data_IF_527435636855
#
_entry.id   IF_527435636855
#
_cell.length_a   1.000
_cell.length_b   1.000
_cell.length_c   1.000
_cell.angle_alpha   90.00
_cell.angle_beta   90.00
_cell.angle_gamma   90.00
#
_symmetry.space_group_name_H-M   'P 1'
#
loop_
_entity.id
_entity.type
_entity.pdbx_description
1 polymer ?
#
# COMPACT_ATOMS: atom_id res chain seq x y z
N UNK A 1 41.21 21.63 -6.69
CA UNK A 1 41.15 20.00 -6.85
C UNK A 1 39.28 20.10 -5.70
N UNK A 2 38.26 20.88 -6.00
CA UNK A 2 37.68 20.85 -6.89
C UNK A 2 36.97 19.33 -7.45
N UNK A 3 35.76 18.85 -6.61
CA UNK A 3 34.77 19.19 -6.65
C UNK A 3 33.84 19.24 -5.79
N UNK A 4 32.96 20.08 -4.95
CA UNK A 4 31.84 20.09 -4.71
C UNK A 4 30.46 19.05 -5.33
N UNK A 5 30.42 18.26 -5.42
CA UNK A 5 28.76 17.65 -6.56
C UNK A 5 27.38 17.95 -5.53
N UNK A 6 27.20 19.30 -5.21
CA UNK A 6 25.52 19.63 -5.00
C UNK A 6 24.69 18.01 -5.68
N UNK A 7 24.24 17.05 -4.71
CA UNK A 7 23.65 16.52 -5.24
C UNK A 7 22.17 17.42 -5.31
N UNK A 8 21.66 17.85 -6.53
CA UNK A 8 20.59 18.61 -6.79
C UNK A 8 19.64 17.51 -6.71
N UNK A 9 19.16 17.35 -5.44
CA UNK A 9 17.27 17.19 -5.84
C UNK A 9 16.44 16.77 -7.40
N UNK A 10 16.50 16.04 -8.16
CA UNK A 10 16.04 15.71 -9.44
C UNK A 10 14.44 16.44 -8.63
N UNK A 11 13.64 17.32 -9.09
CA UNK A 11 12.45 17.44 -9.51
C UNK A 11 12.22 16.53 -10.86
N UNK A 12 12.17 15.49 -10.24
CA UNK A 12 11.52 15.07 -11.33
C UNK A 12 10.40 15.02 -12.36
N UNK A 13 10.56 15.46 -13.58
CA UNK A 13 9.83 15.59 -14.37
C UNK A 13 9.72 14.55 -15.06
N UNK A 14 8.50 13.35 -15.23
CA UNK A 14 8.08 12.34 -16.20
C UNK A 14 8.90 11.51 -16.70
N UNK A 15 9.17 10.32 -16.06
CA UNK A 15 9.39 9.28 -16.21
C UNK A 15 7.97 8.03 -15.67
N UNK A 16 7.95 6.94 -16.43
CA UNK A 16 6.85 6.33 -16.08
C UNK A 16 7.12 5.01 -14.89
N UNK A 17 8.63 5.54 -14.45
CA UNK A 17 9.06 4.11 -13.43
C UNK A 17 9.50 5.09 -12.61
N UNK A 18 8.62 6.62 -11.97
CA UNK A 18 8.75 6.92 -10.83
C UNK A 18 8.12 5.90 -10.05
N UNK A 19 8.60 5.78 -8.75
CA UNK A 19 7.95 4.61 -7.71
C UNK A 19 7.21 5.56 -6.62
N UNK A 20 5.65 5.81 -6.56
CA UNK A 20 5.09 6.51 -5.72
C UNK A 20 4.91 5.62 -5.04
N UNK A 21 4.49 4.46 -4.58
CA UNK A 21 4.15 3.72 -3.48
C UNK A 21 5.29 2.48 -3.53
N UNK A 22 4.96 1.87 -2.68
CA UNK A 22 6.13 0.56 -2.57
C UNK A 22 5.72 -0.15 -0.96
N UNK A 23 4.94 -1.43 -0.99
CA UNK A 23 3.84 -2.01 -0.10
C UNK A 23 4.60 -3.54 -0.03
N UNK A 24 5.01 -3.77 1.10
CA UNK A 24 5.58 -5.18 1.06
C UNK A 24 4.91 -5.47 2.61
N UNK A 25 4.77 -7.00 2.40
CA UNK A 25 4.59 -7.62 3.32
C UNK A 25 3.08 -7.53 3.76
N UNK A 26 1.74 -6.68 3.61
CA UNK A 26 1.06 -5.68 4.26
C UNK A 26 -0.20 -6.90 4.23
N UNK A 27 -0.33 -6.86 5.78
CA UNK A 27 -1.61 -7.57 5.78
C UNK A 27 -2.76 -6.62 7.31
N UNK A 28 -3.70 -7.00 6.96
CA UNK A 28 -4.63 -6.11 7.74
C UNK A 28 -6.14 -7.40 7.79
N UNK A 29 -6.31 -7.13 9.24
CA UNK A 29 -6.98 -8.04 10.20
C UNK A 29 -8.23 -6.77 10.45
N UNK A 30 -9.45 -7.55 10.55
CA UNK A 30 -10.91 -6.75 11.15
C UNK A 30 -11.25 -7.65 12.30
N UNK A 31 -11.64 -7.20 13.44
CA UNK A 31 -12.39 -8.08 14.02
C UNK A 31 -13.59 -8.14 13.68
N UNK A 32 -14.50 -9.10 14.03
CA UNK A 32 -15.62 -9.43 13.59
C UNK A 32 -16.42 -8.91 15.07
N UNK A 33 -17.24 -7.98 14.67
CA UNK A 33 -18.22 -7.31 16.24
C UNK A 33 -19.73 -8.92 15.61
N UNK A 34 -19.87 -9.39 16.54
CA UNK A 34 -21.31 -9.92 16.87
C UNK A 34 -22.26 -9.05 17.69
N UNK A 35 -23.40 -9.17 17.20
CA UNK A 35 -24.56 -8.46 17.99
C UNK A 35 -25.05 -9.76 18.98
N UNK A 36 -24.60 -9.71 20.35
CA UNK A 36 -24.50 -10.88 21.50
C UNK A 36 -23.32 -10.28 22.61
N UNK A 37 -23.68 -11.73 23.19
CA UNK A 37 -22.85 -12.29 24.22
C UNK A 37 -21.72 -12.74 24.10
N UNK A 38 -21.03 -12.89 22.78
CA UNK A 38 -19.95 -13.78 22.40
C UNK A 38 -18.71 -13.24 21.73
N UNK A 39 -17.33 -13.56 21.60
CA UNK A 39 -15.95 -13.57 20.88
C UNK A 39 -16.31 -13.31 19.26
N UNK A 40 -16.31 -12.60 18.86
CA UNK A 40 -16.21 -12.80 17.40
C UNK A 40 -15.09 -12.20 17.24
N UNK A 41 -14.41 -13.48 16.53
CA UNK A 41 -13.16 -13.55 15.80
C UNK A 41 -12.43 -12.46 15.16
N UNK A 42 -11.20 -12.40 14.49
CA UNK A 42 -10.94 -11.96 13.56
C UNK A 42 -10.87 -12.38 11.92
N UNK A 43 -10.99 -11.62 11.36
CA UNK A 43 -11.18 -11.62 9.86
C UNK A 43 -9.31 -11.39 9.05
N UNK A 44 -9.00 -11.95 8.29
CA UNK A 44 -8.00 -11.40 7.51
C UNK A 44 -8.46 -11.22 6.34
N UNK A 45 -8.02 -9.77 6.43
CA UNK A 45 -9.00 -9.33 5.22
C UNK A 45 -7.44 -9.16 4.00
N UNK A 46 -6.22 -8.68 4.41
CA UNK A 46 -4.96 -8.96 3.46
C UNK A 46 -3.97 -9.64 4.14
N UNK A 47 -3.63 -10.67 3.48
CA UNK A 47 -2.71 -11.49 4.05
C UNK A 47 -1.30 -11.28 2.92
N UNK A 48 -0.52 -11.02 3.18
CA UNK A 48 0.90 -10.92 2.64
C UNK A 48 1.55 -9.85 1.43
N UNK A 49 0.79 -9.49 1.12
CA UNK A 49 0.10 -8.82 -0.15
C UNK A 49 1.37 -7.55 -0.31
N UNK A 50 2.14 -7.92 -1.61
CA UNK A 50 3.26 -6.64 -2.06
C UNK A 50 3.49 -6.19 -3.44
N UNK A 51 2.94 -5.09 -3.83
CA UNK A 51 2.88 -4.61 -4.68
C UNK A 51 3.81 -3.12 -4.81
N UNK A 52 3.99 -2.72 -6.01
CA UNK A 52 4.69 -1.29 -6.66
C UNK A 52 4.01 -0.08 -7.39
N UNK A 53 3.46 1.08 -6.52
CA UNK A 53 3.10 1.37 -7.39
C UNK A 53 3.56 2.97 -8.04
N UNK A 54 3.94 2.79 -9.73
CA UNK A 54 4.86 3.71 -9.95
C UNK A 54 4.17 5.05 -10.59
N UNK A 55 4.61 6.55 -11.87
CA UNK A 55 3.73 7.16 -11.55
C UNK A 55 2.98 7.26 -13.11
N UNK A 56 1.81 6.85 -13.12
CA UNK A 56 1.15 7.05 -14.04
C UNK A 56 0.13 5.83 -14.21
N UNK A 57 0.29 4.81 -13.11
CA UNK A 57 -0.60 3.38 -12.77
C UNK A 57 -1.27 3.82 -11.88
N UNK A 58 -2.55 2.85 -12.09
CA UNK A 58 -3.81 3.22 -11.26
C UNK A 58 -3.72 1.87 -11.04
N UNK A 59 -4.50 1.22 -9.02
CA UNK A 59 -4.89 0.22 -8.73
C UNK A 59 -6.06 0.17 -8.28
N UNK A 60 -6.21 -0.55 -8.84
CA UNK A 60 -7.70 -0.97 -8.68
C UNK A 60 -8.33 -2.21 -7.19
N UNK A 61 -8.69 -1.78 -5.67
CA UNK A 61 -9.21 -2.67 -5.09
C UNK A 61 -10.63 -3.20 -5.38
N UNK A 62 -10.81 -4.79 -5.68
CA UNK A 62 -11.75 -5.00 -5.40
C UNK A 62 -11.59 -6.28 -4.53
N UNK A 63 -12.91 -6.71 -3.76
CA UNK A 63 -13.66 -7.40 -3.07
C UNK A 63 -14.87 -7.58 -2.42
N UNK A 64 -15.72 -8.44 -1.61
CA UNK A 64 -16.98 -8.28 -1.14
C UNK A 64 -17.45 -7.47 -0.23
N UNK A 65 -18.38 -7.39 0.00
CA UNK A 65 -18.94 -6.21 1.35
C UNK A 65 -18.50 -6.52 2.49
N UNK A 66 -17.55 -5.51 2.79
CA UNK A 66 -17.20 -5.03 3.94
C UNK A 66 -15.61 -5.92 4.48
N UNK A 67 -14.53 -6.16 3.29
CA UNK A 67 -13.45 -6.66 3.46
C UNK A 67 -12.42 -5.47 3.39
N UNK A 68 -13.00 -4.33 3.50
CA UNK A 68 -12.01 -3.14 4.06
C UNK A 68 -11.28 -2.63 2.87
N UNK A 69 -11.51 -2.70 1.38
CA UNK A 69 -11.12 -2.25 0.89
C UNK A 69 -10.89 -0.12 1.45
#
# INVERSE_FOLDING_TARGET
MQEDALSIGGNGHGGSDEVLLKVEDLHVWFELRRFGLGHAGYVRAVDGVNFVLHRGEAIGVVGESGCGK
#
